data_IF_945876814348
#
_entry.id   IF_945876814348
#
_cell.length_a   1.000
_cell.length_b   1.000
_cell.length_c   1.000
_cell.angle_alpha   90.00
_cell.angle_beta   90.00
_cell.angle_gamma   90.00
#
_symmetry.space_group_name_H-M   'P 1'
#
loop_
_entity.id
_entity.type
_entity.pdbx_description
1 polymer ?
#
# COMPACT_ATOMS: atom_id res chain seq x y z
N UNK A 1 6.63 -3.81 12.33
CA UNK A 1 5.48 -4.58 11.64
C UNK A 1 4.37 -4.07 12.80
N UNK A 2 3.15 -4.74 12.29
CA UNK A 2 1.63 -4.74 12.98
C UNK A 2 1.52 -6.40 12.76
N UNK A 3 0.52 -7.01 13.29
CA UNK A 3 -0.12 -8.15 13.69
C UNK A 3 -1.36 -7.87 12.59
N UNK A 4 -1.53 -8.58 11.76
CA UNK A 4 -2.96 -8.60 11.10
C UNK A 4 -3.52 -10.24 11.53
N UNK A 5 -4.39 -10.26 12.21
CA UNK A 5 -5.34 -12.09 12.83
C UNK A 5 -5.91 -12.47 11.48
N UNK A 6 -5.68 -13.79 11.61
CA UNK A 6 -6.02 -14.75 10.64
C UNK A 6 -7.96 -14.67 11.22
N UNK A 7 -8.42 -14.82 9.58
CA UNK A 7 -9.96 -15.38 9.72
C UNK A 7 -10.22 -13.96 8.81
N UNK A 8 -11.63 -14.37 8.75
CA UNK A 8 -13.10 -13.79 7.40
C UNK A 8 -12.46 -12.07 7.76
N UNK A 9 -12.82 -11.66 6.01
CA UNK A 9 -12.91 -10.04 6.29
C UNK A 9 -13.96 -9.77 5.10
N UNK A 10 -14.47 -8.62 4.94
CA UNK A 10 -15.11 -8.05 3.64
C UNK A 10 -14.14 -7.57 2.80
N UNK A 11 -13.60 -8.15 1.59
CA UNK A 11 -12.99 -7.68 0.68
C UNK A 11 -13.64 -6.80 -0.16
N UNK A 12 -13.20 -5.36 -0.88
CA UNK A 12 -14.56 -4.90 -2.00
C UNK A 12 -15.23 -3.79 -1.65
N UNK A 13 -15.79 -3.48 -2.70
CA UNK A 13 -16.89 -2.35 -2.44
C UNK A 13 -18.18 -2.70 -2.47
N UNK A 14 -19.00 -2.22 -1.57
CA UNK A 14 -20.53 -2.30 -1.49
C UNK A 14 -21.14 -1.63 -2.84
N UNK A 15 -22.16 -2.28 -3.37
CA UNK A 15 -22.49 -1.52 -4.60
C UNK A 15 -23.10 -0.36 -4.72
N UNK A 16 -22.46 0.36 -5.85
CA UNK A 16 -22.42 1.93 -5.86
C UNK A 16 -21.71 2.70 -5.35
N UNK A 17 -20.40 2.15 -4.42
CA UNK A 17 -19.24 2.62 -4.10
C UNK A 17 -17.65 2.30 -4.72
N UNK A 18 -17.15 2.88 -5.13
CA UNK A 18 -15.87 2.38 -5.43
C UNK A 18 -16.05 2.13 -7.24
N UNK A 19 -14.87 1.90 -7.94
CA UNK A 19 -14.72 1.30 -9.31
C UNK A 19 -15.34 -0.12 -9.25
N UNK A 20 -15.83 -0.96 -10.82
CA UNK A 20 -16.24 -1.85 -11.20
C UNK A 20 -15.36 -2.86 -10.88
N UNK A 21 -14.11 -2.44 -10.88
CA UNK A 21 -13.00 -3.84 -11.03
C UNK A 21 -12.89 -4.01 -9.28
N UNK A 22 -13.78 -3.15 -8.22
CA UNK A 22 -13.91 -3.19 -6.95
C UNK A 22 -14.50 -3.99 -6.24
N UNK A 23 -15.48 -4.33 -7.05
CA UNK A 23 -16.92 -5.49 -7.04
C UNK A 23 -16.52 -7.25 -7.21
N UNK A 24 -17.63 -7.92 -6.98
CA UNK A 24 -18.24 -7.82 -5.77
C UNK A 24 -17.43 -7.91 -4.50
N UNK A 25 -18.22 -7.12 -3.50
CA UNK A 25 -17.92 -7.43 -2.02
C UNK A 25 -18.33 -8.70 -1.28
N UNK A 26 -17.19 -9.27 -0.92
CA UNK A 26 -17.66 -10.71 -0.87
C UNK A 26 -16.57 -11.29 0.64
N UNK A 27 -16.71 -11.93 1.55
CA UNK A 27 -16.23 -12.67 2.63
C UNK A 27 -14.79 -13.45 2.13
N UNK A 28 -13.81 -13.07 2.73
CA UNK A 28 -12.52 -13.86 2.22
C UNK A 28 -11.93 -14.48 3.72
N UNK A 29 -11.23 -15.08 3.28
CA UNK A 29 -10.21 -15.58 4.57
C UNK A 29 -8.95 -15.13 4.38
N UNK A 30 -8.21 -14.78 5.08
CA UNK A 30 -6.23 -14.48 5.39
C UNK A 30 -6.53 -14.94 6.73
N UNK A 31 -5.13 -16.26 6.21
CA UNK A 31 -3.82 -16.28 7.35
C UNK A 31 -3.32 -15.28 7.98
N UNK A 32 -2.83 -14.89 8.94
CA UNK A 32 -1.94 -14.41 9.93
C UNK A 32 -0.71 -13.76 9.11
N UNK A 33 -0.77 -12.59 9.56
CA UNK A 33 0.58 -12.17 8.87
C UNK A 33 0.46 -10.81 9.46
N UNK A 34 2.35 -10.44 9.14
CA UNK A 34 2.78 -9.65 9.92
C UNK A 34 2.78 -7.99 8.69
N UNK A 35 2.34 -6.85 8.46
CA UNK A 35 2.55 -5.78 7.67
C UNK A 35 3.09 -4.83 8.42
N UNK A 36 4.24 -4.06 7.74
CA UNK A 36 4.96 -2.94 8.08
C UNK A 36 3.82 -1.94 8.83
N UNK A 37 4.54 -0.99 9.42
CA UNK A 37 3.39 -0.06 10.28
C UNK A 37 3.25 1.27 9.31
N UNK A 38 4.54 1.42 8.40
CA UNK A 38 4.68 2.57 8.36
C UNK A 38 4.99 1.62 6.48
N UNK A 39 5.19 2.75 5.36
CA UNK A 39 5.88 3.01 4.25
C UNK A 39 7.21 2.57 4.41
N UNK A 40 7.99 2.13 3.80
CA UNK A 40 9.29 2.00 3.71
C UNK A 40 9.87 3.32 3.45
N UNK A 41 11.22 3.81 4.71
CA UNK A 41 11.70 5.14 4.43
C UNK A 41 12.62 4.95 3.77
N UNK A 42 13.14 6.60 3.12
CA UNK A 42 14.43 6.43 2.35
C UNK A 42 15.51 6.21 3.27
N UNK A 43 15.38 6.16 4.35
CA UNK A 43 16.41 5.91 5.12
C UNK A 43 16.70 3.95 5.15
N UNK A 44 15.38 3.30 5.94
CA UNK A 44 15.49 2.06 5.24
C UNK A 44 16.30 1.61 4.23
N UNK A 45 15.67 2.20 2.82
CA UNK A 45 15.48 1.58 1.90
C UNK A 45 17.45 2.29 1.51
N UNK A 46 17.93 3.55 1.96
CA UNK A 46 19.35 3.84 1.69
C UNK A 46 19.81 2.61 2.37
N UNK A 47 19.43 1.50 3.17
CA UNK A 47 20.52 0.47 3.79
C UNK A 47 20.75 -0.45 3.05
N UNK A 48 19.66 -0.63 2.10
CA UNK A 48 19.76 -1.44 1.05
C UNK A 48 20.91 -1.00 -0.15
N UNK A 49 20.70 -0.27 -0.39
CA UNK A 49 21.67 0.40 -1.72
C UNK A 49 22.75 0.81 -0.92
N UNK A 50 23.74 1.13 -0.02
CA UNK A 50 24.53 0.90 1.02
C UNK A 50 24.96 -0.43 0.69
N UNK A 51 24.42 -1.61 0.67
CA UNK A 51 24.52 -2.80 0.87
C UNK A 51 25.02 -3.63 -0.33
N UNK A 52 24.46 -2.63 -2.09
CA UNK A 52 24.80 -3.10 -2.85
C UNK A 52 23.49 -3.92 -3.30
N UNK A 53 22.41 -4.16 -2.69
CA UNK A 53 21.41 -4.89 -2.98
C UNK A 53 20.40 -4.19 -3.59
N UNK A 54 20.27 -3.16 -3.75
CA UNK A 54 19.44 -2.18 -4.11
C UNK A 54 19.73 -0.97 -4.93
N UNK A 55 19.12 -0.16 -6.06
CA UNK A 55 19.73 0.95 -6.85
C UNK A 55 19.09 2.31 -6.29
N UNK A 56 19.76 3.03 -6.04
CA UNK A 56 19.59 4.15 -5.64
C UNK A 56 18.04 4.90 -6.46
N UNK A 57 16.76 5.08 -5.91
CA UNK A 57 15.80 5.58 -6.90
C UNK A 57 15.79 7.03 -7.90
N UNK A 58 15.38 7.11 -8.84
CA UNK A 58 15.65 8.00 -9.68
C UNK A 58 14.12 8.52 -9.75
N UNK A 59 14.10 9.53 -9.51
CA UNK A 59 12.64 10.89 -9.53
C UNK A 59 13.34 12.09 -11.14
N UNK A 60 12.51 11.63 -11.81
CA UNK A 60 12.40 12.54 -12.80
C UNK A 60 12.00 14.01 -12.37
N UNK A 61 12.67 14.92 -12.31
CA UNK A 61 12.88 15.98 -11.89
C UNK A 61 11.85 16.75 -10.99
N UNK A 62 11.54 15.91 -9.79
CA UNK A 62 10.70 16.78 -8.75
C UNK A 62 11.29 16.89 -7.48
N UNK A 63 11.67 18.09 -7.41
CA UNK A 63 12.07 18.30 -6.29
C UNK A 63 11.65 18.22 -4.73
N UNK A 64 10.22 17.98 -4.77
CA UNK A 64 9.47 17.53 -3.80
C UNK A 64 9.03 16.14 -2.95
N UNK A 65 9.70 15.23 -3.86
CA UNK A 65 9.98 13.63 -3.63
C UNK A 65 11.69 13.06 -3.94
N UNK A 66 12.34 14.19 -4.15
CA UNK A 66 13.81 13.37 -4.34
C UNK A 66 14.11 12.66 -3.26
N UNK A 67 15.13 11.18 -4.17
CA UNK A 67 16.17 10.29 -3.39
C UNK A 67 17.18 11.69 -2.80
N UNK A 68 17.16 11.96 -1.29
CA UNK A 68 17.68 12.37 -0.62
C UNK A 68 17.58 11.97 1.16
N UNK A 69 18.08 10.31 1.11
CA UNK A 69 17.75 9.57 2.34
C UNK A 69 18.67 10.97 3.55
N UNK A 70 19.30 11.54 3.07
CA UNK A 70 19.98 12.32 4.66
C UNK A 70 19.12 13.71 4.74
N UNK A 71 18.15 14.24 4.20
CA UNK A 71 17.43 15.38 4.08
C UNK A 71 15.90 14.63 4.39
N UNK A 72 15.55 13.69 3.97
CA UNK A 72 14.27 12.85 4.05
C UNK A 72 14.05 11.84 4.61
N UNK A 73 15.04 11.20 5.39
CA UNK A 73 15.23 9.97 6.34
C UNK A 73 13.74 9.21 6.59
N UNK A 74 13.08 10.08 7.14
CA UNK A 74 11.57 9.60 7.63
C UNK A 74 10.68 9.32 6.35
N UNK A 75 10.84 9.76 5.28
CA UNK A 75 9.73 10.07 3.98
C UNK A 75 9.70 8.97 3.22
N UNK A 76 8.64 8.38 2.75
CA UNK A 76 8.43 7.19 2.03
C UNK A 76 9.71 7.19 0.92
N UNK A 77 10.21 6.21 0.95
CA UNK A 77 11.02 5.86 -0.56
C UNK A 77 9.99 5.50 -1.52
N UNK A 78 10.28 6.53 -2.85
CA UNK A 78 9.33 6.45 -3.98
C UNK A 78 10.10 6.53 -5.06
N UNK A 79 9.51 6.36 -6.29
CA UNK A 79 10.63 6.09 -7.56
C UNK A 79 11.10 5.06 -8.20
N UNK A 80 10.35 3.88 -7.06
CA UNK A 80 11.24 2.92 -7.59
C UNK A 80 10.08 1.65 -8.29
N UNK A 81 10.62 0.72 -8.75
CA UNK A 81 9.92 -0.24 -9.80
C UNK A 81 9.59 -1.08 -9.42
N UNK A 82 8.49 -1.80 -9.59
CA UNK A 82 7.68 -3.31 -8.68
C UNK A 82 8.87 -3.96 -7.96
N UNK A 83 9.83 -4.32 -9.47
CA UNK A 83 10.81 -5.59 -8.93
C UNK A 83 11.65 -4.94 -8.27
N UNK A 84 11.77 -3.94 -7.29
CA UNK A 84 12.98 -2.92 -6.61
C UNK A 84 12.27 -3.16 -5.62
N UNK A 85 10.80 -2.28 -5.34
CA UNK A 85 10.10 -3.02 -4.14
C UNK A 85 10.33 -4.69 -3.88
N UNK A 86 10.03 -5.26 -4.66
CA UNK A 86 9.87 -6.52 -4.06
C UNK A 86 10.95 -6.87 -3.74
N UNK A 87 12.60 -6.65 -4.39
CA UNK A 87 13.97 -6.83 -4.06
C UNK A 87 14.18 -6.35 -2.53
N UNK A 88 13.78 -5.14 -2.17
CA UNK A 88 14.32 -4.36 -1.34
C UNK A 88 13.28 -5.36 0.01
N UNK A 89 12.08 -5.38 -0.28
CA UNK A 89 11.71 -6.52 0.80
C UNK A 89 12.29 -8.12 0.80
N UNK A 90 12.51 -8.53 -0.13
CA UNK A 90 13.52 -9.25 0.07
C UNK A 90 14.70 -9.51 0.69
N UNK A 91 15.38 -8.48 0.94
CA UNK A 91 17.01 -7.87 1.50
C UNK A 91 16.26 -7.83 2.77
N UNK A 92 14.82 -7.32 2.98
CA UNK A 92 14.47 -7.18 4.79
C UNK A 92 14.25 -8.46 5.44
N UNK A 93 14.15 -9.35 4.24
CA UNK A 93 13.55 -10.70 4.99
C UNK A 93 12.04 -10.63 5.26
N UNK A 94 11.57 -10.29 4.08
CA UNK A 94 9.96 -9.75 4.00
C UNK A 94 10.19 -10.30 2.47
N UNK A 95 8.24 -9.87 1.99
CA UNK A 95 7.79 -10.08 1.10
C UNK A 95 6.98 -8.63 0.73
N UNK A 96 6.37 -8.72 -0.89
CA UNK A 96 5.46 -7.58 -0.68
C UNK A 96 3.91 -8.28 0.04
N UNK A 97 3.44 -7.32 0.27
CA UNK A 97 1.60 -7.89 0.58
C UNK A 97 0.63 -7.90 -0.86
N UNK A 98 0.52 -9.15 -0.19
CA UNK A 98 -0.99 -9.35 -1.17
C UNK A 98 -1.94 -8.70 -1.27
N UNK A 99 -2.67 -8.00 -2.87
CA UNK A 99 -4.07 -7.33 -2.19
C UNK A 99 -5.11 -7.31 -1.24
N UNK A 100 -5.18 -8.72 -0.85
CA UNK A 100 -5.98 -9.08 -0.13
C UNK A 100 -5.56 -8.33 1.34
N UNK A 101 -4.42 -8.98 1.31
CA UNK A 101 -3.47 -8.76 2.61
C UNK A 101 -3.80 -7.24 3.51
N UNK A 102 -3.13 -6.67 2.04
CA UNK A 102 -3.15 -5.23 2.38
C UNK A 102 -4.42 -4.64 2.27
N UNK A 103 -5.45 -4.53 1.91
CA UNK A 103 -6.82 -4.47 1.96
C UNK A 103 -7.22 -4.61 3.63
N UNK A 104 -7.16 -5.78 4.26
CA UNK A 104 -7.33 -6.04 5.57
C UNK A 104 -6.87 -5.91 6.57
N UNK A 105 -4.94 -5.28 6.17
CA UNK A 105 -4.39 -4.51 6.92
C UNK A 105 -5.02 -2.83 7.32
N UNK A 106 -5.65 -2.50 5.63
CA UNK A 106 -6.15 -1.21 6.07
C UNK A 106 -7.53 -0.85 6.41
N UNK A 107 -8.58 -2.23 6.21
CA UNK A 107 -9.83 -1.90 6.18
C UNK A 107 -10.10 -3.09 7.89
N UNK A 108 -9.53 -3.40 8.14
CA UNK A 108 -10.03 -4.43 9.42
C UNK A 108 -11.23 -5.42 8.63
N UNK A 109 -12.12 -5.92 9.56
CA UNK A 109 -13.17 -6.82 9.41
C UNK A 109 -14.81 -6.38 9.15
N UNK A 110 -15.09 -5.10 9.72
CA UNK A 110 -16.71 -4.31 9.63
C UNK A 110 -17.10 -3.89 8.45
N UNK A 111 -15.73 -3.58 7.47
CA UNK A 111 -15.98 -3.62 5.92
C UNK A 111 -16.31 -2.02 5.70
N UNK A 112 -15.50 -1.40 6.91
CA UNK A 112 -15.55 0.21 6.47
C UNK A 112 -14.58 1.38 5.48
N UNK A 113 -14.97 2.17 5.03
CA UNK A 113 -14.67 3.04 3.97
C UNK A 113 -12.89 3.25 4.37
N UNK A 114 -12.31 3.69 5.08
CA UNK A 114 -11.11 4.33 5.25
C UNK A 114 -11.06 3.36 6.62
N UNK A 115 -9.52 3.36 6.86
CA UNK A 115 -8.65 3.28 8.06
C UNK A 115 -8.90 3.42 9.15
N UNK A 116 -9.55 4.40 9.39
CA UNK A 116 -10.21 5.51 10.61
C UNK A 116 -11.53 5.04 10.58
N UNK A 117 -12.50 4.73 9.69
CA UNK A 117 -13.81 4.96 10.02
C UNK A 117 -14.53 4.58 8.54
N UNK A 118 -15.71 5.73 8.87
CA UNK A 118 -16.27 5.73 7.75
C UNK A 118 -16.93 7.84 7.82
N UNK A 119 -16.29 8.10 8.59
CA UNK A 119 -16.24 9.58 8.34
C UNK A 119 -15.58 9.79 7.31
N UNK A 120 -15.73 11.26 6.43
CA UNK A 120 -14.57 11.57 6.06
C UNK A 120 -13.45 11.80 5.62
N UNK A 121 -12.88 11.89 4.70
CA UNK A 121 -11.05 11.98 4.58
C UNK A 121 -11.02 13.70 5.39
N UNK A 122 -9.62 13.73 6.12
CA UNK A 122 -9.47 15.40 6.75
C UNK A 122 -7.61 15.16 6.44
N UNK A 123 -7.38 16.49 6.39
CA UNK A 123 -5.87 16.38 6.69
C UNK A 123 -5.18 16.16 8.12
N UNK A 124 -5.86 15.68 8.87
CA UNK A 124 -5.73 15.42 10.38
C UNK A 124 -5.42 13.82 10.08
N UNK A 125 -5.90 13.59 8.92
CA UNK A 125 -6.39 11.84 9.27
C UNK A 125 -5.14 11.09 7.59
N UNK A 126 -4.78 12.06 6.66
CA UNK A 126 -4.26 11.78 5.83
C UNK A 126 -3.53 12.67 5.17
N UNK A 127 -2.68 12.53 4.07
CA UNK A 127 -2.23 13.68 3.29
C UNK A 127 -2.83 13.13 1.77
N UNK A 128 -3.35 14.30 1.06
CA UNK A 128 -3.70 13.76 -0.20
C UNK A 128 -4.25 15.03 -0.79
N UNK A 129 -4.56 14.91 -2.13
CA UNK A 129 -4.64 16.37 -3.19
C UNK A 129 -5.25 17.62 -2.36
N UNK A 130 -6.69 17.47 -1.65
CA UNK A 130 -7.36 18.61 -0.79
C UNK A 130 -6.49 19.25 0.55
N UNK A 131 -5.32 18.54 0.87
CA UNK A 131 -4.60 19.51 2.19
C UNK A 131 -4.03 19.92 1.56
N UNK A 132 -3.43 19.83 -0.03
CA UNK A 132 -2.42 21.14 -0.47
C UNK A 132 -0.95 20.83 -0.33
N UNK A 133 -0.52 19.43 -0.19
CA UNK A 133 0.94 19.40 0.60
C UNK A 133 1.51 18.98 -1.18
N UNK A 134 2.93 19.45 -1.26
CA UNK A 134 3.32 19.33 -2.74
C UNK A 134 4.06 18.13 -2.26
N UNK A 135 4.24 17.03 -1.71
CA UNK A 135 4.86 16.06 -2.16
C UNK A 135 4.40 15.04 -0.70
N UNK A 136 5.53 13.94 -0.83
CA UNK A 136 4.89 12.73 0.38
C UNK A 136 5.43 13.59 1.93
N UNK A 137 4.44 13.20 2.79
CA UNK A 137 5.69 13.90 4.61
C UNK A 137 6.22 12.52 5.24
N UNK A 138 6.68 12.87 6.68
CA UNK A 138 7.60 11.79 7.46
C UNK A 138 6.01 10.52 7.54
N UNK A 139 6.34 9.69 7.44
CA UNK A 139 5.37 8.70 7.46
C UNK A 139 5.37 8.42 9.36
N UNK A 140 3.98 8.06 9.43
CA UNK A 140 3.41 7.78 10.48
C UNK A 140 2.91 9.28 10.67
N UNK A 141 2.79 10.12 10.00
CA UNK A 141 2.71 11.85 10.47
C UNK A 141 1.31 12.02 11.17
N UNK A 142 0.05 11.09 10.89
CA UNK A 142 -1.32 10.93 11.14
C UNK A 142 -1.75 9.95 12.04
N UNK A 143 -1.21 9.76 12.74
CA UNK A 143 -1.40 8.86 14.09
C UNK A 143 -3.41 8.91 14.15
N UNK A 144 -4.26 10.19 14.01
CA UNK A 144 -5.83 9.80 13.87
C UNK A 144 -6.05 8.79 12.42
N UNK A 145 -5.43 9.08 11.60
CA UNK A 145 -5.35 7.70 10.78
C UNK A 145 -5.17 6.63 10.52
N UNK A 146 -4.85 6.21 11.55
CA UNK A 146 -4.29 4.55 11.50
C UNK A 146 -4.85 3.35 11.79
N UNK A 147 -5.03 2.41 10.89
CA UNK A 147 -5.97 1.56 10.70
C UNK A 147 -6.41 0.70 12.37
N UNK A 148 -7.43 -0.30 12.10
CA UNK A 148 -7.53 -1.10 13.34
C UNK A 148 -6.37 -1.81 14.04
N UNK A 149 -5.68 -2.18 13.28
CA UNK A 149 -4.25 -2.73 13.27
C UNK A 149 -3.07 -2.07 13.38
N UNK A 150 -3.11 -1.11 13.69
CA UNK A 150 -2.15 -0.50 13.96
C UNK A 150 -1.31 0.30 12.89
N UNK A 151 -1.87 0.11 11.38
CA UNK A 151 -1.12 0.47 10.53
C UNK A 151 -1.62 1.80 10.21
N UNK A 152 -0.11 3.02 9.74
CA UNK A 152 -0.53 3.85 9.10
C UNK A 152 -0.32 3.79 7.87
N UNK A 153 -0.74 5.25 7.74
CA UNK A 153 -0.81 5.75 6.11
C UNK A 153 -1.72 5.06 5.27
N UNK A 154 -2.30 4.22 5.47
CA UNK A 154 -2.76 3.16 4.47
C UNK A 154 -4.08 3.67 3.73
N UNK A 155 -3.98 5.07 3.39
CA UNK A 155 -4.76 6.54 3.05
C UNK A 155 -3.76 7.65 2.89
N UNK A 156 -3.46 7.38 1.66
CA UNK A 156 -2.64 8.40 1.16
C UNK A 156 -1.26 8.58 1.50
N UNK A 157 -0.49 9.96 1.42
CA UNK A 157 0.56 9.89 1.35
C UNK A 157 1.23 9.08 -0.17
N UNK A 158 1.34 7.97 -0.50
CA UNK A 158 2.06 6.87 -1.87
C UNK A 158 1.10 5.78 -1.93
N UNK A 159 0.76 5.69 -3.01
CA UNK A 159 0.20 4.24 -3.64
C UNK A 159 1.43 3.45 -3.05
N UNK A 160 0.99 2.06 -2.74
CA UNK A 160 1.84 1.10 -2.34
C UNK A 160 1.48 0.06 -3.28
N UNK A 161 2.82 -1.03 -3.42
CA UNK A 161 2.99 -1.41 -4.29
C UNK A 161 2.36 -3.22 -3.57
N UNK A 162 2.17 -3.90 -4.71
CA UNK A 162 1.61 -4.95 -3.95
C UNK A 162 2.22 -6.42 -4.39
N UNK A 163 1.87 -7.77 -4.20
CA UNK A 163 2.32 -8.55 -5.65
C UNK A 163 1.33 -9.27 -6.48
N UNK A 164 0.35 -8.59 -6.51
CA UNK A 164 -0.75 -9.19 -7.04
C UNK A 164 -0.86 -8.41 -8.62
N UNK A 165 -0.97 -8.96 -9.75
CA UNK A 165 -1.48 -8.83 -11.18
C UNK A 165 -2.40 -8.29 -11.26
N UNK A 166 -2.69 -7.39 -12.23
CA UNK A 166 -4.28 -6.96 -12.60
C UNK A 166 -4.86 -7.57 -13.08
N UNK A 167 -6.28 -8.45 -13.15
CA UNK A 167 -7.08 -8.34 -13.57
C UNK A 167 -8.45 -7.87 -13.22
N UNK A 168 -9.26 -7.33 -14.30
CA UNK A 168 -10.46 -6.85 -14.02
C UNK A 168 -11.53 -7.85 -13.04
N UNK A 169 -11.70 -9.11 -13.54
CA UNK A 169 -12.52 -9.92 -13.49
C UNK A 169 -12.54 -10.43 -11.74
N UNK A 170 -10.94 -9.69 -11.44
CA UNK A 170 -10.90 -11.17 -10.39
C UNK A 170 -11.64 -11.20 -9.31
N UNK A 171 -12.14 -10.20 -8.73
CA UNK A 171 -13.12 -10.57 -7.45
C UNK A 171 -14.24 -12.00 -7.44
N UNK A 172 -14.32 -11.33 -8.70
CA UNK A 172 -15.59 -12.13 -9.27
C UNK A 172 -14.61 -14.15 -9.21
N UNK A 173 -13.72 -14.17 -9.56
CA UNK A 173 -13.15 -15.73 -9.67
C UNK A 173 -12.12 -15.92 -8.97
N UNK A 174 -11.74 -15.03 -7.66
CA UNK A 174 -10.70 -15.26 -6.75
C UNK A 174 -11.17 -16.28 -6.01
N UNK A 175 -9.91 -16.65 -5.50
CA UNK A 175 -10.37 -17.97 -4.36
C UNK A 175 -10.55 -17.18 -3.34
N UNK A 176 -11.47 -18.19 -2.01
CA UNK A 176 -12.19 -17.48 -1.06
C UNK A 176 -11.12 -17.43 0.54
N UNK A 177 -9.89 -18.35 0.34
CA UNK A 177 -8.82 -18.09 1.19
C UNK A 177 -7.20 -18.26 0.85
N UNK A 178 -6.59 -17.26 1.44
CA UNK A 178 -5.50 -16.69 0.93
C UNK A 178 -4.99 -16.28 0.01
N UNK A 179 -5.96 -15.21 -1.34
CA UNK A 179 -5.75 -15.41 -2.50
C UNK A 179 -4.35 -14.28 -3.05
N UNK A 180 -3.69 -14.66 -3.74
CA UNK A 180 -2.24 -14.11 -4.65
C UNK A 180 -2.20 -13.65 -6.00
N UNK A 181 -3.78 -12.65 -6.07
CA UNK A 181 -3.98 -12.41 -7.65
C UNK A 181 -3.96 -13.52 -8.92
N UNK A 182 -4.29 -12.97 -10.04
CA UNK A 182 -3.49 -14.01 -11.09
C UNK A 182 -2.47 -14.15 -11.43
N UNK A 183 -1.87 -15.49 -11.58
CA UNK A 183 -0.24 -15.80 -12.03
C UNK A 183 0.22 -15.01 -13.29
N UNK A 184 -0.33 -13.88 -13.95
CA UNK A 184 0.26 -13.74 -15.18
C UNK A 184 -0.29 -12.37 -15.37
N UNK A 185 0.17 -10.91 -15.54
CA UNK A 185 -0.84 -9.69 -16.52
C UNK A 185 0.76 -8.77 -16.25
N UNK A 186 -0.29 -7.63 -17.01
CA UNK A 186 0.80 -6.51 -17.71
C UNK A 186 1.24 -5.76 -16.49
N UNK A 187 -0.01 -5.63 -15.64
CA UNK A 187 0.01 -4.27 -14.74
C UNK A 187 -0.04 -5.28 -13.21
N UNK A 188 1.02 -4.45 -12.16
CA UNK A 188 0.92 -4.59 -10.74
C UNK A 188 -0.44 -3.71 -10.03
N UNK A 189 -0.99 -4.38 -9.21
CA UNK A 189 -1.58 -3.59 -8.49
C UNK A 189 -1.43 -2.61 -7.13
N UNK A 190 -1.38 -1.52 -6.98
CA UNK A 190 -1.01 -0.49 -6.11
C UNK A 190 -2.69 -0.29 -5.05
N UNK A 191 -1.66 0.03 -4.09
CA UNK A 191 -3.35 0.65 -3.16
C UNK A 191 -2.98 1.73 -2.38
N UNK A 192 -4.18 2.56 -1.64
CA UNK A 192 -4.16 3.59 -0.69
C UNK A 192 -4.16 4.90 -1.11
N UNK A 193 -3.98 5.11 -2.62
CA UNK A 193 -4.21 6.73 -2.86
C UNK A 193 -2.63 7.31 -2.23
N UNK A 194 -2.69 8.82 -3.08
CA UNK A 194 -1.19 9.19 -2.70
C UNK A 194 -1.73 10.29 -2.64
N UNK A 195 -0.56 11.48 -2.38
CA UNK A 195 -0.73 13.16 -1.79
C UNK A 195 -1.51 13.58 -2.65
N UNK A 196 -1.41 13.02 -4.22
CA UNK A 196 -1.75 14.08 -5.54
C UNK A 196 -3.17 13.48 -5.76
N UNK A 197 -3.84 12.53 -5.34
CA UNK A 197 -5.01 12.52 -5.36
C UNK A 197 -6.23 12.79 -4.62
N UNK A 198 -6.97 12.37 -5.15
CA UNK A 198 -8.61 13.27 -4.23
C UNK A 198 -9.04 12.23 -3.09
N UNK A 199 -9.80 12.66 -2.00
CA UNK A 199 -10.45 12.01 -1.29
C UNK A 199 -11.33 10.58 -1.71
N UNK A 200 -11.90 10.60 -3.19
CA UNK A 200 -12.72 9.02 -3.56
C UNK A 200 -11.82 8.50 -3.60
N UNK A 201 -10.24 8.25 -4.31
CA UNK A 201 -8.89 7.49 -4.37
C UNK A 201 -7.95 7.15 -2.90
N UNK A 202 -8.85 7.57 -1.90
CA UNK A 202 -8.20 6.55 -0.37
C UNK A 202 -9.31 5.99 0.07
N UNK A 203 -10.34 5.20 -0.17
CA UNK A 203 -11.25 3.92 0.20
C UNK A 203 -9.96 2.87 0.30
N UNK A 204 -10.55 2.42 1.35
CA UNK A 204 -9.36 0.80 1.76
C UNK A 204 -9.85 -0.04 0.46
N UNK A 205 -10.76 -0.13 0.29
CA UNK A 205 -11.48 -1.32 -0.84
C UNK A 205 -10.61 -0.60 -2.49
N UNK A 206 -10.29 0.31 -2.44
CA UNK A 206 -9.71 1.16 -4.04
C UNK A 206 -8.98 0.55 -4.48
N UNK A 207 -9.15 0.12 -5.48
CA UNK A 207 -7.91 -0.59 -6.67
C UNK A 207 -7.49 0.27 -7.62
N UNK A 208 -6.05 0.17 -7.87
CA UNK A 208 -5.45 0.32 -9.40
C UNK A 208 -4.19 -0.13 -9.96
N UNK A 209 -3.84 0.05 -10.66
CA UNK A 209 -2.87 -0.53 -11.24
C UNK A 209 -1.61 0.37 -11.85
N UNK A 210 -0.25 -0.11 -11.83
CA UNK A 210 0.34 0.74 -12.43
C UNK A 210 1.57 -0.31 -13.72
N UNK A 211 2.32 0.52 -14.68
CA UNK A 211 3.06 -0.14 -15.17
C UNK A 211 4.13 -0.86 -14.16
N UNK A 212 5.04 -2.15 -14.20
CA UNK A 212 5.49 -2.75 -12.82
C UNK A 212 7.17 -2.19 -13.33
N UNK A 213 7.49 -1.58 -14.51
CA UNK A 213 8.64 -0.81 -14.96
C UNK A 213 8.71 0.71 -14.55
N UNK A 214 7.78 1.40 -14.54
CA UNK A 214 7.85 3.05 -14.35
C UNK A 214 7.97 3.18 -12.85
N UNK A 215 9.21 4.05 -12.82
CA UNK A 215 9.51 5.14 -11.62
C UNK A 215 8.55 6.18 -11.24
N UNK A 216 7.45 5.95 -10.65
CA UNK A 216 6.48 6.86 -10.38
C UNK A 216 6.88 7.74 -8.58
N UNK A 217 6.51 9.13 -8.97
CA UNK A 217 7.40 9.79 -7.38
C UNK A 217 5.93 9.68 -6.29
N UNK A 218 5.29 8.81 -6.36
CA UNK A 218 4.18 8.70 -5.83
C UNK A 218 3.85 7.66 -5.29
N UNK A 219 3.96 6.25 -5.98
CA UNK A 219 4.28 5.18 -5.62
C UNK A 219 5.26 4.88 -5.16
N UNK A 220 5.48 4.01 -3.57
CA UNK A 220 6.65 3.64 -2.76
C UNK A 220 5.79 1.95 -2.52
N UNK A 221 6.18 1.39 -1.39
CA UNK A 221 6.25 0.49 -0.90
C UNK A 221 6.09 0.01 0.98
N UNK A 222 4.96 -0.89 0.99
CA UNK A 222 5.44 -1.65 2.31
C UNK A 222 5.58 -3.00 2.37
N UNK A 223 6.30 -3.48 3.28
CA UNK A 223 6.73 -5.10 3.18
C UNK A 223 5.57 -5.73 4.09
N UNK A 224 5.25 -7.19 3.61
CA UNK A 224 4.90 -7.78 4.45
C UNK A 224 5.33 -9.36 4.78
N UNK A 225 5.05 -10.26 5.85
CA UNK A 225 5.91 -11.22 6.14
C UNK A 225 4.66 -12.20 6.85
N UNK A 226 4.40 -13.29 6.42
CA UNK A 226 3.62 -14.58 6.54
C UNK A 226 4.23 -14.98 8.06
N UNK A 227 3.00 -15.32 9.37
CA UNK A 227 3.44 -15.59 10.31
C UNK A 227 3.82 -17.08 10.75
N UNK A 228 3.89 -17.71 9.39
CA UNK A 228 3.98 -19.19 9.19
C UNK A 228 5.61 -19.69 9.88
N UNK A 229 6.23 -20.41 10.48
CA UNK A 229 7.76 -20.75 10.75
C UNK A 229 8.48 -20.11 11.61
N UNK A 230 8.36 -19.80 12.95
CA UNK A 230 9.25 -20.21 14.25
C UNK A 230 9.84 -21.20 14.04
#
# INVERSE_FOLDING_TARGET
MVEVSAGPFLRGSVPGVGLEDEHPQRTIELSAFYIDRTEVTQADYARCVDAGKCKAPVCKKDRANDWDPAARATHPVVCIEWEEARGYCAFAGKRLPTEAEWEKAARGTDGRFYPWGNDAPTCERANYYECGKKGTVPVGSYPSGASPFGAHDMAGNVWEWTADFHMAEYYVASPAKDPEGPSAGESKIVRGGAFKYGASELLSAGRTFDDPTVHFEHVGVRCAKSKDGL
#
